data_IF_432984826799
#
_entry.id   IF_432984826799
#
_cell.length_a   1.000
_cell.length_b   1.000
_cell.length_c   1.000
_cell.angle_alpha   90.00
_cell.angle_beta   90.00
_cell.angle_gamma   90.00
#
_symmetry.space_group_name_H-M   'P 1'
#
loop_
_entity.id
_entity.type
_entity.pdbx_description
1 polymer ?
#
# COMPACT_ATOMS: atom_id res chain seq x y z
N UNK A 1 -14.52 7.46 -5.48
CA UNK A 1 -14.83 5.86 -5.45
C UNK A 1 -14.32 5.58 -4.49
N UNK A 2 -14.77 4.97 -3.63
CA UNK A 2 -14.04 4.23 -2.59
C UNK A 2 -14.96 2.47 -2.46
N UNK A 3 -13.34 1.81 -2.71
CA UNK A 3 -13.32 0.36 -2.31
C UNK A 3 -13.24 -0.24 -1.17
N UNK A 4 -14.05 -0.59 -0.39
CA UNK A 4 -13.79 -1.60 0.59
C UNK A 4 -12.96 -3.12 0.36
N UNK A 5 -12.18 -3.55 1.01
CA UNK A 5 -11.48 -4.68 0.33
C UNK A 5 -11.96 -5.57 1.60
N UNK A 6 -12.16 -7.05 1.32
CA UNK A 6 -12.01 -7.72 2.22
C UNK A 6 -10.96 -8.36 2.91
N UNK A 7 -9.94 -8.25 2.69
CA UNK A 7 -8.38 -7.86 3.25
C UNK A 7 -8.44 -7.09 4.57
N UNK A 8 -7.94 -7.77 5.41
CA UNK A 8 -8.06 -7.28 6.80
C UNK A 8 -6.40 -7.36 7.06
N UNK A 9 -6.37 -5.47 7.94
CA UNK A 9 -4.83 -5.64 7.78
C UNK A 9 -4.13 -6.26 8.97
N UNK A 10 -3.15 -5.40 9.80
CA UNK A 10 -2.46 -5.79 11.07
C UNK A 10 -3.37 -5.26 12.53
N UNK A 11 -4.35 -4.32 12.24
CA UNK A 11 -5.12 -4.06 13.26
C UNK A 11 -6.89 -4.28 13.53
N UNK A 12 -6.79 -5.04 12.33
CA UNK A 12 -8.01 -6.44 12.52
C UNK A 12 -9.15 -5.33 11.82
N UNK A 13 -8.39 -4.64 10.85
CA UNK A 13 -9.67 -3.59 10.13
C UNK A 13 -9.35 -3.59 8.39
N UNK A 14 -10.92 -3.42 7.99
CA UNK A 14 -10.45 -3.88 6.65
C UNK A 14 -10.17 -2.31 5.79
N UNK A 15 -9.34 -2.71 4.50
CA UNK A 15 -8.47 -1.64 4.00
C UNK A 15 -9.35 -1.06 2.99
N UNK A 16 -9.66 0.47 3.12
CA UNK A 16 -10.19 1.05 2.35
C UNK A 16 -9.40 1.88 1.35
N UNK A 17 -9.79 1.75 0.22
CA UNK A 17 -9.19 2.06 -1.05
C UNK A 17 -9.59 3.51 -1.54
N UNK A 18 -8.90 4.22 -1.76
CA UNK A 18 -9.36 5.39 -2.11
C UNK A 18 -8.88 6.08 -3.75
N UNK A 19 -10.22 6.40 -5.06
CA UNK A 19 -9.88 6.69 -6.07
C UNK A 19 -10.50 8.13 -6.05
N UNK A 20 -9.44 8.96 -6.63
CA UNK A 20 -9.74 10.08 -6.60
C UNK A 20 -8.98 10.73 -8.34
N UNK A 21 -9.31 11.68 -8.46
CA UNK A 21 -9.27 12.39 -9.80
C UNK A 21 -8.18 13.14 -9.41
N UNK A 22 -7.01 13.57 -10.44
CA UNK A 22 -6.16 14.30 -9.89
C UNK A 22 -5.97 15.24 -11.31
N UNK A 23 -5.19 16.16 -11.48
CA UNK A 23 -5.17 16.96 -13.06
C UNK A 23 -4.54 15.92 -14.28
N UNK A 24 -3.58 15.33 -13.83
CA UNK A 24 -3.15 14.29 -14.68
C UNK A 24 -3.99 12.63 -14.92
N UNK A 25 -4.97 12.66 -14.29
CA UNK A 25 -5.49 11.58 -14.58
C UNK A 25 -6.00 10.98 -13.44
N UNK A 26 -5.45 9.96 -12.67
CA UNK A 26 -6.36 9.19 -11.09
C UNK A 26 -5.10 8.70 -10.52
N UNK A 27 -5.39 8.68 -9.15
CA UNK A 27 -4.78 8.33 -7.92
C UNK A 27 -5.52 7.03 -7.59
N UNK A 28 -4.89 6.31 -6.93
CA UNK A 28 -5.86 5.19 -5.80
C UNK A 28 -4.54 5.50 -4.47
N UNK A 29 -5.24 5.34 -3.69
CA UNK A 29 -4.92 5.21 -2.23
C UNK A 29 -5.17 3.93 -0.82
N UNK A 30 -4.44 3.84 -0.29
CA UNK A 30 -4.98 3.29 1.07
C UNK A 30 -5.34 4.58 1.92
N UNK A 31 -5.65 3.80 2.86
CA UNK A 31 -5.96 4.62 4.28
C UNK A 31 -4.75 4.79 5.27
N UNK A 32 -4.00 4.57 5.10
CA UNK A 32 -2.12 5.15 5.76
C UNK A 32 -1.84 4.27 7.26
N UNK A 33 -3.15 3.20 7.32
CA UNK A 33 -2.64 2.67 8.50
C UNK A 33 -1.19 1.66 8.14
N UNK A 34 -1.03 1.37 7.36
CA UNK A 34 0.27 0.37 6.79
C UNK A 34 1.55 1.26 7.17
N UNK A 35 1.46 2.33 7.51
CA UNK A 35 2.93 3.25 7.39
C UNK A 35 3.20 4.02 8.62
N UNK A 36 1.84 3.59 10.02
CA UNK A 36 2.22 4.08 11.55
C UNK A 36 3.49 3.51 12.03
N UNK A 37 4.42 2.62 11.67
CA UNK A 37 5.68 1.60 12.06
C UNK A 37 6.67 2.62 12.33
N UNK A 38 7.36 2.79 13.32
CA UNK A 38 8.77 2.89 13.15
C UNK A 38 9.37 1.71 12.44
N UNK A 39 10.09 1.62 11.47
CA UNK A 39 11.47 0.95 10.98
C UNK A 39 12.28 0.98 10.90
N UNK A 40 13.24 0.13 11.09
CA UNK A 40 14.96 0.25 11.57
C UNK A 40 15.26 0.32 9.82
N UNK A 41 16.83 0.74 9.62
CA UNK A 41 17.26 0.78 8.26
C UNK A 41 17.25 -0.46 7.19
N UNK A 42 17.25 -1.85 8.30
CA UNK A 42 17.26 -2.85 7.14
C UNK A 42 15.73 -2.66 6.67
N UNK A 43 14.93 -2.42 7.18
CA UNK A 43 13.17 -2.62 7.27
C UNK A 43 12.98 -1.51 5.83
N UNK A 44 13.62 -0.32 6.54
CA UNK A 44 13.18 0.53 5.37
C UNK A 44 13.51 0.27 4.02
N UNK A 45 15.03 -0.39 4.14
CA UNK A 45 15.11 -0.21 2.31
C UNK A 45 14.34 -1.78 2.03
N UNK A 46 14.31 -3.14 2.65
CA UNK A 46 13.10 -4.15 2.13
C UNK A 46 12.05 -3.20 1.82
N UNK A 47 11.02 -2.22 2.80
CA UNK A 47 9.86 -1.34 2.62
C UNK A 47 10.35 -0.99 0.73
N UNK A 48 11.45 -0.09 0.71
CA UNK A 48 11.52 0.86 -0.28
C UNK A 48 11.92 0.06 -1.57
N UNK A 49 12.52 -1.38 -1.37
CA UNK A 49 12.27 -2.51 -2.85
C UNK A 49 10.84 -2.94 -2.75
N UNK A 50 9.95 -3.73 -2.05
CA UNK A 50 8.83 -3.97 -2.46
C UNK A 50 8.12 -2.78 -3.19
N UNK A 51 7.95 -0.92 -2.56
CA UNK A 51 7.73 -0.28 -3.23
C UNK A 51 8.02 0.08 -4.21
N UNK A 52 9.27 0.34 -4.90
CA UNK A 52 9.78 -0.37 -6.12
C UNK A 52 9.58 -1.13 -7.08
N UNK A 53 9.23 -2.47 -6.80
CA UNK A 53 9.03 -3.45 -7.58
C UNK A 53 7.18 -3.13 -7.95
N UNK A 54 6.56 -2.75 -7.37
CA UNK A 54 4.97 -2.49 -7.57
C UNK A 54 5.04 -1.03 -8.01
N UNK A 55 5.69 -0.30 -8.28
CA UNK A 55 5.39 0.89 -8.79
C UNK A 55 4.94 1.77 -7.82
N UNK A 56 4.68 1.79 -6.16
CA UNK A 56 3.76 2.40 -5.40
C UNK A 56 4.67 3.62 -4.81
N UNK A 57 4.01 4.52 -4.27
CA UNK A 57 5.02 5.83 -3.42
C UNK A 57 4.16 6.12 -2.39
N UNK A 58 5.09 6.81 -1.36
CA UNK A 58 4.45 6.81 0.45
C UNK A 58 3.85 8.71 -0.33
N UNK A 59 2.56 8.81 -0.11
CA UNK A 59 1.71 10.28 0.26
C UNK A 59 2.42 10.75 1.20
N UNK A 60 2.40 12.34 1.64
CA UNK A 60 2.58 13.06 2.58
C UNK A 60 2.02 12.48 3.78
N UNK A 61 0.52 12.21 3.63
CA UNK A 61 -0.33 11.87 4.91
C UNK A 61 0.35 10.15 4.87
N UNK A 62 1.45 9.42 4.44
CA UNK A 62 1.78 8.23 4.81
C UNK A 62 0.62 7.14 4.36
N UNK A 63 0.30 7.73 3.29
CA UNK A 63 -0.78 6.41 2.70
C UNK A 63 0.28 5.64 1.21
N UNK A 64 0.12 4.44 0.87
CA UNK A 64 0.39 4.28 -0.34
C UNK A 64 -0.20 3.87 -1.41
N UNK A 65 0.17 5.33 -2.54
CA UNK A 65 -0.22 5.89 -3.69
C UNK A 65 0.20 5.05 -4.90
N UNK A 66 -0.49 4.61 -5.95
CA UNK A 66 -0.34 4.52 -7.02
C UNK A 66 -1.16 5.75 -8.01
N UNK A 67 -0.11 6.56 -9.34
CA UNK A 67 -1.11 7.32 -9.91
C UNK A 67 -1.15 6.53 -11.46
N UNK A 68 -2.40 6.72 -12.04
CA UNK A 68 -2.22 6.31 -13.43
C UNK A 68 -3.41 7.80 -14.28
N UNK A 69 -3.30 6.93 -15.67
CA UNK A 69 -3.77 8.16 -16.74
C UNK A 69 -5.05 7.73 -17.06
N UNK A 70 -5.44 6.49 -17.01
CA UNK A 70 -6.72 6.05 -18.02
C UNK A 70 -7.38 4.68 -16.83
N UNK A 71 -9.01 5.18 -16.52
CA UNK A 71 -9.77 4.30 -15.78
C UNK A 71 -9.59 2.69 -16.37
N UNK A 72 -9.50 2.60 -17.59
CA UNK A 72 -9.29 1.23 -18.13
C UNK A 72 -8.63 0.72 -17.40
N UNK A 73 -7.12 1.12 -16.93
CA UNK A 73 -5.87 0.24 -16.46
C UNK A 73 -6.67 0.00 -14.88
N UNK A 74 -7.59 1.18 -14.05
CA UNK A 74 -8.03 0.56 -12.82
C UNK A 74 -7.72 -0.72 -12.23
N UNK A 75 -8.42 -1.86 -12.61
CA UNK A 75 -8.56 -3.21 -12.03
C UNK A 75 -7.01 -4.02 -11.85
N UNK A 76 -6.14 -3.42 -13.09
CA UNK A 76 -4.43 -3.80 -12.60
C UNK A 76 -4.00 -3.26 -11.94
N UNK A 77 -4.41 -1.75 -11.82
CA UNK A 77 -3.75 -0.88 -10.77
C UNK A 77 -4.42 -1.37 -9.21
N UNK A 78 -5.40 -1.65 -9.09
CA UNK A 78 -6.06 -2.14 -7.62
C UNK A 78 -5.31 -3.81 -7.19
N UNK A 79 -5.40 -4.78 -7.80
CA UNK A 79 -4.30 -5.38 -8.16
C UNK A 79 -3.04 -5.06 -7.45
N UNK A 80 -2.33 -4.92 -8.08
CA UNK A 80 -0.93 -4.01 -7.80
C UNK A 80 -0.71 -2.98 -6.54
N UNK A 81 -1.83 -2.60 -6.14
CA UNK A 81 -1.83 -2.13 -4.95
C UNK A 81 -2.02 -2.97 -3.89
N UNK A 82 -2.54 -3.90 -3.82
CA UNK A 82 -3.38 -5.11 -3.09
C UNK A 82 -2.24 -5.83 -2.88
N UNK A 83 -1.70 -6.61 -4.01
CA UNK A 83 -0.45 -7.26 -3.77
C UNK A 83 0.88 -6.55 -3.06
N UNK A 84 1.29 -5.03 -3.29
CA UNK A 84 2.23 -4.17 -3.10
C UNK A 84 1.79 -4.29 -0.88
N UNK A 85 0.87 -3.81 -0.79
CA UNK A 85 0.54 -4.30 0.68
C UNK A 85 0.40 -5.76 1.37
N UNK A 86 0.13 -6.53 0.30
CA UNK A 86 0.22 -8.42 1.21
C UNK A 86 1.60 -8.02 1.21
N UNK A 87 2.39 -7.58 0.48
CA UNK A 87 3.90 -8.13 0.78
C UNK A 87 4.59 -7.24 1.83
N UNK A 88 4.14 -5.95 2.26
CA UNK A 88 4.56 -5.23 3.02
C UNK A 88 4.03 -5.50 4.63
N UNK A 89 2.54 -6.09 4.63
CA UNK A 89 2.28 -7.16 5.80
C UNK A 89 3.18 -8.33 6.12
N UNK A 90 3.34 -9.17 4.95
CA UNK A 90 4.32 -10.00 5.39
C UNK A 90 5.52 -9.84 5.64
N UNK A 91 6.38 -8.78 5.33
CA UNK A 91 7.37 -8.67 5.63
C UNK A 91 7.28 -7.68 7.38
N UNK A 92 6.60 -7.38 7.51
CA UNK A 92 5.92 -6.87 8.93
C UNK A 92 5.48 -8.21 10.17
N UNK A 93 5.01 -9.18 9.88
CA UNK A 93 5.09 -10.20 10.55
C UNK A 93 6.05 -11.29 10.55
N UNK A 94 6.83 -11.58 9.53
CA UNK A 94 7.94 -12.37 9.63
C UNK A 94 9.14 -11.85 10.21
N UNK A 95 9.15 -10.46 10.76
CA UNK A 95 10.29 -10.16 12.04
C UNK A 95 9.65 -10.36 13.20
N UNK A 96 8.49 -10.43 13.57
CA UNK A 96 7.22 -10.28 14.81
C UNK A 96 7.58 -12.15 15.16
N UNK A 97 7.72 -12.79 13.85
CA UNK A 97 8.36 -13.80 14.70
C UNK A 97 9.86 -14.66 14.82
N UNK A 98 10.52 -13.67 14.42
CA UNK A 98 12.18 -14.13 14.61
C UNK A 98 12.23 -13.28 16.08
N UNK A 99 11.64 -13.25 16.86
CA UNK A 99 11.56 -12.26 18.27
C UNK A 99 11.86 -13.58 19.63
N UNK A 100 12.50 -15.10 18.80
CA UNK A 100 12.45 -16.13 19.93
C UNK A 100 14.11 -16.66 19.45
#
# INVERSE_FOLDING_TARGET
MEVQTSFIDIFHDHISLVVTTIPTGYQINDDGYVLDVSLSTRRKNSFNQILASFRVTVSRDKELTIKFSDLTDFPAVLVRLLHCIGQVFQMFQQDADSSF
#
